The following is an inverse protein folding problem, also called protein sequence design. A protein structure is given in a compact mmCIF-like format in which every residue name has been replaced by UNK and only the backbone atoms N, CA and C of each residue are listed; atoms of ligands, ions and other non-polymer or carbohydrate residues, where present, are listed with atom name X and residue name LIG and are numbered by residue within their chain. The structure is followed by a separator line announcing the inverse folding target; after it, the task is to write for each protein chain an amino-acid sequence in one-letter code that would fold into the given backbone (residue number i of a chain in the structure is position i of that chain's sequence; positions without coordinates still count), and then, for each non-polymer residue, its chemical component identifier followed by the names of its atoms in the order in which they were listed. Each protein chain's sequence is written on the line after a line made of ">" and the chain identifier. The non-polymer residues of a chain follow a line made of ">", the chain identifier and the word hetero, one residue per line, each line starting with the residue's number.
data_IF_475686053479
#
_entry.id   IF_475686053479
#
_cell.length_a   1.000
_cell.length_b   1.000
_cell.length_c   1.000
_cell.angle_alpha   90.00
_cell.angle_beta   90.00
_cell.angle_gamma   90.00
#
_symmetry.space_group_name_H-M   'P 1'
#
loop_
_entity.id
_entity.type
_entity.pdbx_description
1 polymer ?
#
# COMPACT_ATOMS: atom_id res chain seq x y z
N UNK A 1 34.48 -2.62 22.73
CA UNK A 1 34.08 -2.62 24.26
C UNK A 1 35.67 -3.54 25.00
N UNK A 2 36.26 -4.10 24.32
CA UNK A 2 37.15 -4.02 25.59
C UNK A 2 38.68 -3.01 25.41
N UNK A 3 38.76 -2.24 24.17
CA UNK A 3 39.54 -1.02 24.16
C UNK A 3 38.91 -0.17 25.09
N UNK A 4 37.79 0.12 25.69
CA UNK A 4 37.46 1.44 26.62
C UNK A 4 37.67 0.46 27.89
N UNK A 5 37.47 -0.91 28.41
CA UNK A 5 37.74 -1.43 29.31
C UNK A 5 39.05 -1.78 29.78
N UNK A 6 40.13 -1.94 28.62
CA UNK A 6 40.83 -1.48 28.88
C UNK A 6 41.69 0.05 29.69
N UNK A 7 41.40 0.48 28.87
CA UNK A 7 41.17 2.45 29.11
C UNK A 7 40.79 2.54 30.42
N UNK A 8 39.79 1.97 30.82
CA UNK A 8 39.38 2.02 32.15
C UNK A 8 40.01 1.28 32.85
N UNK A 9 40.60 0.35 32.92
CA UNK A 9 41.15 -0.29 33.89
C UNK A 9 42.54 0.53 33.96
N UNK A 10 43.27 0.59 32.63
CA UNK A 10 44.52 1.47 33.07
C UNK A 10 44.47 2.86 33.80
N UNK A 11 43.27 3.63 33.61
CA UNK A 11 42.93 4.78 34.65
C UNK A 11 42.95 4.50 36.04
N UNK A 12 41.75 3.27 36.33
CA UNK A 12 41.93 2.81 37.51
C UNK A 12 43.56 2.05 38.26
N UNK A 13 44.22 1.19 37.70
CA UNK A 13 45.32 0.78 38.08
C UNK A 13 46.68 2.38 38.45
N UNK A 14 46.47 3.11 37.73
CA UNK A 14 47.04 4.36 38.00
C UNK A 14 46.54 5.26 39.78
N UNK A 15 45.18 4.79 39.83
CA UNK A 15 45.00 5.26 40.89
C UNK A 15 45.35 4.65 42.07
N UNK A 16 45.17 3.33 41.94
CA UNK A 16 45.63 2.43 43.39
C UNK A 16 46.80 2.68 43.12
N UNK A 17 47.87 3.07 42.73
CA UNK A 17 49.30 2.93 43.13
C UNK A 17 49.59 4.67 43.47
N UNK A 18 48.23 4.96 43.81
CA UNK A 18 48.75 6.64 44.34
C UNK A 18 48.02 6.64 45.54
N UNK A 19 47.26 6.24 46.27
CA UNK A 19 46.64 5.97 47.50
C UNK A 19 47.32 5.45 48.62
N UNK A 20 48.43 4.75 48.21
CA UNK A 20 49.62 4.32 49.79
C UNK A 20 50.20 5.42 50.18
N UNK A 21 50.59 7.04 49.77
CA UNK A 21 51.00 7.70 50.76
C UNK A 21 50.05 8.90 49.96
N UNK A 22 49.29 9.27 51.29
CA UNK A 22 49.46 10.80 51.81
C UNK A 22 48.15 11.09 53.09
N UNK A 23 48.29 11.31 53.89
CA UNK A 23 47.49 11.67 54.98
C UNK A 23 47.17 12.87 54.87
N UNK A 24 45.92 13.53 54.59
CA UNK A 24 45.13 14.68 54.85
C UNK A 24 46.03 15.95 53.86
N UNK A 25 45.23 16.21 52.55
CA UNK A 25 45.56 17.81 51.80
C UNK A 25 44.28 18.07 51.01
N UNK A 26 43.45 18.88 51.22
CA UNK A 26 41.95 18.87 51.16
C UNK A 26 42.26 19.48 49.40
N UNK A 27 43.19 19.99 48.62
CA UNK A 27 43.90 20.12 47.13
C UNK A 27 43.69 19.39 46.23
N UNK A 28 44.12 17.84 46.95
CA UNK A 28 44.17 16.73 45.81
C UNK A 28 42.67 16.39 45.07
N UNK A 29 41.56 16.61 45.47
CA UNK A 29 40.30 16.38 44.82
C UNK A 29 40.38 17.48 43.68
N UNK A 30 40.82 18.57 43.86
CA UNK A 30 40.80 19.20 41.88
C UNK A 30 41.61 18.90 40.97
N UNK A 31 43.09 18.47 41.50
CA UNK A 31 43.97 17.88 40.48
C UNK A 31 43.46 16.58 39.98
N UNK A 32 42.74 15.54 40.20
CA UNK A 32 41.68 14.30 40.24
C UNK A 32 41.22 15.09 39.40
N UNK A 33 39.84 15.79 39.45
CA UNK A 33 39.09 16.34 38.52
C UNK A 33 39.78 16.61 37.40
N UNK A 34 40.64 17.40 37.32
CA UNK A 34 41.09 18.07 35.86
C UNK A 34 41.81 16.82 35.23
N UNK A 35 42.53 16.25 36.00
CA UNK A 35 43.42 14.95 34.91
C UNK A 35 42.24 14.01 34.44
N UNK A 36 41.00 13.90 34.75
CA UNK A 36 40.10 13.30 34.41
C UNK A 36 39.12 13.72 33.08
N UNK A 37 38.99 15.05 33.65
CA UNK A 37 38.37 15.55 32.17
C UNK A 37 39.26 15.87 30.84
N UNK A 38 40.26 16.12 31.28
CA UNK A 38 41.38 15.86 30.28
C UNK A 38 41.74 14.73 29.56
N UNK A 39 42.02 13.89 30.33
CA UNK A 39 41.67 11.95 29.85
C UNK A 39 40.67 11.94 28.89
N UNK A 40 39.24 12.25 29.80
CA UNK A 40 38.22 12.24 28.90
C UNK A 40 37.69 12.76 27.70
N UNK A 41 38.54 14.31 27.78
CA UNK A 41 38.46 15.15 26.70
C UNK A 41 39.33 14.78 25.59
N UNK A 42 40.48 13.84 25.83
CA UNK A 42 41.17 13.50 24.74
C UNK A 42 40.81 12.27 23.85
N UNK A 43 39.72 11.32 25.07
CA UNK A 43 39.53 9.71 24.82
C UNK A 43 38.05 10.24 23.48
N UNK A 44 37.10 11.36 23.73
CA UNK A 44 36.00 11.60 22.73
C UNK A 44 36.66 12.18 21.61
N UNK A 45 38.00 13.13 21.18
CA UNK A 45 38.12 13.34 20.54
C UNK A 45 38.71 12.04 19.68
N UNK A 46 39.37 11.22 20.25
CA UNK A 46 39.80 9.93 19.08
C UNK A 46 38.50 9.47 18.83
N UNK A 47 37.32 9.39 19.53
CA UNK A 47 36.34 8.61 18.31
C UNK A 47 35.93 9.89 17.83
N UNK A 48 35.68 11.05 17.63
CA UNK A 48 35.70 12.03 16.42
C UNK A 48 36.27 11.80 15.65
N UNK A 49 37.59 11.42 15.92
CA UNK A 49 38.91 11.16 14.53
C UNK A 49 38.47 9.76 13.49
N UNK A 50 37.55 9.21 14.76
CA UNK A 50 37.43 7.76 13.79
C UNK A 50 35.97 8.09 13.27
N UNK A 51 35.36 8.74 13.84
CA UNK A 51 33.67 9.30 12.98
C UNK A 51 33.81 9.83 11.76
N UNK A 52 34.62 10.97 11.93
CA UNK A 52 35.28 11.72 10.84
C UNK A 52 36.07 10.86 9.67
N UNK A 53 36.79 10.23 10.06
CA UNK A 53 37.41 9.00 8.89
C UNK A 53 36.71 7.95 8.36
N UNK A 54 35.21 7.93 9.21
CA UNK A 54 34.51 7.02 8.63
C UNK A 54 33.39 7.62 7.43
N UNK A 55 33.45 9.07 8.05
CA UNK A 55 32.46 9.89 6.87
C UNK A 55 33.25 9.89 6.10
N UNK A 56 34.90 10.24 5.93
CA UNK A 56 35.22 10.83 4.45
C UNK A 56 35.55 9.62 3.93
N UNK A 57 35.36 8.33 4.57
CA UNK A 57 35.86 7.14 3.85
C UNK A 57 34.02 6.89 3.29
N UNK A 58 33.23 6.40 3.83
CA UNK A 58 32.06 6.16 3.23
C UNK A 58 31.54 7.26 2.23
N UNK A 59 31.98 8.18 1.99
CA UNK A 59 31.39 9.44 1.34
C UNK A 59 31.79 10.19 0.54
N UNK A 60 33.58 10.27 0.65
CA UNK A 60 35.06 10.35 -0.17
C UNK A 60 34.84 11.66 -0.60
N UNK A 61 35.12 12.28 -1.56
CA UNK A 61 34.73 13.99 -2.35
C UNK A 61 33.24 14.56 -2.12
N UNK A 62 32.49 13.60 -2.20
CA UNK A 62 30.65 14.06 -2.10
C UNK A 62 30.43 14.76 -0.84
N UNK A 63 31.78 14.70 0.61
CA UNK A 63 30.99 14.77 1.72
C UNK A 63 31.33 16.51 1.32
N UNK A 64 32.09 17.60 0.73
CA UNK A 64 32.59 17.94 0.62
C UNK A 64 31.31 19.34 0.24
N UNK A 65 30.59 18.39 -0.52
CA UNK A 65 29.06 19.34 -1.00
C UNK A 65 28.25 19.52 0.20
N UNK A 66 28.22 18.89 1.33
CA UNK A 66 27.21 19.46 2.13
C UNK A 66 27.94 20.35 3.22
N UNK A 67 27.48 21.48 3.00
CA UNK A 67 28.02 22.74 4.52
C UNK A 67 27.57 22.12 5.39
N UNK A 68 27.12 21.43 5.95
CA UNK A 68 26.91 20.27 7.44
C UNK A 68 28.44 19.88 7.71
N UNK A 69 28.70 18.67 6.79
CA UNK A 69 30.40 18.00 7.26
C UNK A 69 31.38 18.57 6.88
N UNK A 70 31.26 20.12 6.40
CA UNK A 70 32.59 20.55 5.89
C UNK A 70 32.57 21.22 7.20
N UNK A 71 31.39 22.51 7.61
CA UNK A 71 31.31 22.76 9.08
C UNK A 71 32.09 21.68 10.25
N UNK A 72 31.46 20.36 10.41
CA UNK A 72 31.91 19.78 11.64
C UNK A 72 33.44 19.38 11.24
N UNK A 73 34.16 19.10 10.26
CA UNK A 73 35.97 18.73 9.57
C UNK A 73 36.20 20.27 10.33
N UNK A 74 35.92 21.64 10.13
CA UNK A 74 36.38 22.76 10.67
C UNK A 74 36.15 22.95 12.05
N UNK A 75 35.08 22.40 13.03
CA UNK A 75 35.02 22.16 13.86
C UNK A 75 36.07 21.66 14.83
N UNK A 76 36.78 20.19 14.07
CA UNK A 76 37.12 19.38 14.84
C UNK A 76 38.62 19.93 14.71
N UNK A 77 38.73 20.78 13.56
CA UNK A 77 40.19 21.03 13.13
C UNK A 77 40.33 22.10 14.22
N UNK A 78 39.47 22.59 14.48
CA UNK A 78 39.58 24.28 15.24
C UNK A 78 40.09 23.16 16.86
N UNK A 79 39.00 22.10 17.19
CA UNK A 79 39.37 21.51 18.62
C UNK A 79 40.72 21.14 18.74
N UNK A 80 41.57 20.07 17.67
CA UNK A 80 42.87 19.72 17.64
C UNK A 80 44.01 20.92 17.57
N UNK A 81 43.45 21.89 17.19
CA UNK A 81 44.18 23.12 16.64
C UNK A 81 44.25 23.84 18.51
N UNK A 82 42.88 23.95 19.02
CA UNK A 82 43.09 24.55 20.47
C UNK A 82 43.67 23.77 21.18
N UNK A 83 43.98 22.20 21.06
CA UNK A 83 44.49 21.52 22.35
C UNK A 83 45.80 21.00 21.87
N UNK A 84 46.57 21.72 20.72
CA UNK A 84 47.89 21.60 20.40
C UNK A 84 48.29 22.69 20.73
N UNK A 85 47.87 24.51 20.85
CA UNK A 85 48.47 25.25 20.95
C UNK A 85 48.29 25.76 22.09
N UNK A 86 47.93 24.72 23.25
CA UNK A 86 47.68 25.29 24.91
C UNK A 86 47.13 26.88 24.89
N UNK A 87 46.34 27.10 23.86
CA UNK A 87 46.10 28.71 24.02
C UNK A 87 45.02 29.32 25.21
N UNK A 88 44.87 30.06 25.98
CA UNK A 88 43.89 30.71 27.01
C UNK A 88 42.92 30.42 26.98
N UNK A 89 42.18 29.95 28.28
CA UNK A 89 40.71 30.45 29.05
C UNK A 89 39.44 30.78 28.00
N UNK A 90 39.75 31.41 27.38
CA UNK A 90 38.28 31.63 26.38
C UNK A 90 37.99 30.61 25.05
N UNK A 91 39.06 29.76 24.26
CA UNK A 91 38.73 28.71 23.44
C UNK A 91 38.11 27.60 24.18
N UNK A 92 38.61 27.44 25.45
CA UNK A 92 37.61 26.20 26.34
C UNK A 92 36.09 26.27 26.15
N UNK A 93 35.69 27.28 26.47
CA UNK A 93 33.96 27.77 26.79
C UNK A 93 33.22 27.66 24.86
N UNK A 94 34.09 28.45 24.20
CA UNK A 94 33.23 28.19 22.77
C UNK A 94 33.62 26.11 22.46
N UNK A 95 34.82 25.74 22.44
CA UNK A 95 34.50 24.34 22.66
C UNK A 95 33.76 23.47 23.01
N UNK A 96 33.23 23.90 24.52
CA UNK A 96 32.00 23.56 25.40
C UNK A 96 30.68 23.37 24.16
N UNK A 97 30.49 24.81 24.11
CA UNK A 97 28.95 24.98 22.84
C UNK A 97 29.65 24.39 21.99
N UNK A 98 30.28 23.84 20.70
CA UNK A 98 30.79 23.56 20.12
C UNK A 98 30.34 22.15 20.14
N UNK A 99 30.71 21.56 21.00
CA UNK A 99 30.14 20.31 21.26
C UNK A 99 28.84 20.35 21.39
N UNK A 100 28.37 20.73 22.31
CA UNK A 100 27.02 20.42 22.43
C UNK A 100 26.09 20.94 21.24
N UNK A 101 26.41 21.60 20.11
CA UNK A 101 26.01 22.24 19.03
C UNK A 101 26.31 20.83 17.81
N UNK A 102 27.24 20.20 18.14
CA UNK A 102 27.29 19.30 17.02
C UNK A 102 26.46 17.53 17.58
N UNK A 103 26.57 17.81 19.23
CA UNK A 103 25.36 16.28 20.10
C UNK A 103 23.88 17.04 19.11
N UNK A 104 23.33 17.96 19.49
CA UNK A 104 22.33 18.53 18.62
C UNK A 104 22.07 18.43 17.14
N UNK A 105 23.39 18.83 16.60
CA UNK A 105 22.91 18.12 15.17
C UNK A 105 22.93 17.06 14.89
N UNK A 106 23.65 16.17 15.25
CA UNK A 106 23.37 14.39 15.54
C UNK A 106 22.21 14.14 15.72
N UNK A 107 21.19 14.04 16.55
CA UNK A 107 20.35 14.28 17.05
C UNK A 107 19.18 14.68 16.42
N UNK A 108 19.46 16.06 15.51
CA UNK A 108 18.65 15.91 14.62
C UNK A 108 18.59 15.26 13.45
N UNK A 109 19.81 14.92 13.00
CA UNK A 109 19.48 14.44 11.74
C UNK A 109 19.43 12.95 12.01
N UNK A 110 19.45 12.07 12.89
CA UNK A 110 18.85 10.55 13.24
C UNK A 110 17.40 10.95 13.44
N UNK A 111 16.43 12.24 14.19
CA UNK A 111 15.54 12.40 14.16
C UNK A 111 14.77 12.81 12.65
N UNK A 112 15.59 12.99 11.78
CA UNK A 112 15.47 13.19 10.23
C UNK A 112 15.26 12.25 9.92
N UNK A 113 16.24 11.50 9.85
CA UNK A 113 15.68 9.71 9.00
C UNK A 113 15.32 9.16 9.64
N UNK A 114 14.53 8.87 10.93
CA UNK A 114 13.43 8.35 11.57
C UNK A 114 12.28 9.44 11.01
N UNK A 115 12.19 9.97 10.86
CA UNK A 115 10.76 11.21 10.31
C UNK A 115 10.81 10.81 9.19
N UNK A 116 11.90 10.29 7.84
CA UNK A 116 11.73 10.20 6.59
C UNK A 116 10.97 8.87 6.79
N UNK A 117 11.96 7.45 7.30
CA UNK A 117 11.37 6.82 7.60
C UNK A 117 9.86 6.36 8.24
N UNK A 118 9.21 7.10 8.87
CA UNK A 118 7.92 7.11 9.43
C UNK A 118 6.88 7.59 8.40
N UNK A 119 7.70 8.67 7.42
CA UNK A 119 6.52 9.23 6.13
C UNK A 119 6.17 8.34 4.98
N UNK A 120 7.80 7.52 4.93
CA UNK A 120 7.83 6.67 4.32
C UNK A 120 6.52 5.45 4.47
N UNK A 121 6.36 5.21 5.41
CA UNK A 121 5.96 3.70 5.53
C UNK A 121 4.47 4.48 6.04
N UNK A 122 4.36 6.10 5.96
CA UNK A 122 2.98 6.46 6.19
C UNK A 122 2.09 6.40 4.57
N UNK A 123 3.05 6.93 4.11
CA UNK A 123 2.21 6.61 3.06
C UNK A 123 2.11 6.00 2.06
N UNK A 124 3.02 4.74 2.36
CA UNK A 124 3.06 3.35 2.10
C UNK A 124 1.32 2.80 2.36
N UNK A 125 1.29 2.75 3.45
CA UNK A 125 -0.01 2.79 4.22
C UNK A 125 -1.86 3.40 3.69
N UNK A 126 -1.02 4.65 3.22
CA UNK A 126 -2.22 5.77 2.85
C UNK A 126 -2.34 5.06 1.31
N UNK A 127 -1.60 4.71 0.62
CA UNK A 127 -1.62 4.12 -1.09
C UNK A 127 -2.17 2.42 -0.66
N UNK A 128 -2.33 1.93 0.35
CA UNK A 128 -2.82 0.44 0.56
C UNK A 128 -4.59 0.75 1.05
N UNK A 129 -4.85 1.68 1.79
CA UNK A 129 -5.72 2.06 2.12
C UNK A 129 -7.08 2.59 1.01
N UNK A 130 -6.00 3.38 0.49
CA UNK A 130 -7.15 4.13 -1.11
C UNK A 130 -7.24 2.70 -2.06
N UNK A 131 -6.41 2.03 -2.15
CA UNK A 131 -6.48 0.40 -2.94
C UNK A 131 -7.85 -0.08 -2.29
N UNK A 132 -7.60 -0.51 -1.34
CA UNK A 132 -9.05 -1.43 -0.19
C UNK A 132 -9.83 -0.17 -0.62
N UNK A 133 -10.25 1.09 -0.38
CA UNK A 133 -11.39 1.68 -0.64
C UNK A 133 -12.04 1.40 -2.17
N UNK A 134 -11.17 1.88 -3.83
CA UNK A 134 -11.51 1.32 -4.89
C UNK A 134 -11.71 0.28 -4.71
N UNK A 135 -11.24 -0.75 -4.59
CA UNK A 135 -11.52 -2.37 -4.65
C UNK A 135 -13.43 -2.66 -3.68
N UNK A 136 -13.55 -1.63 -2.38
CA UNK A 136 -14.98 -1.78 -2.11
C UNK A 136 -15.62 -0.86 -2.93
N UNK A 137 -15.40 -0.15 -3.58
CA UNK A 137 -16.13 1.01 -4.23
C UNK A 137 -16.80 -0.01 -5.78
N UNK A 138 -15.90 -0.97 -6.26
CA UNK A 138 -15.58 -1.62 -7.31
C UNK A 138 -16.83 -2.89 -7.09
N UNK A 139 -16.78 -3.71 -5.62
CA UNK A 139 -17.37 -5.08 -5.24
C UNK A 139 -18.88 -4.05 -5.18
N UNK A 140 -19.00 -2.71 -4.59
CA UNK A 140 -20.61 -2.02 -4.45
C UNK A 140 -21.36 -2.05 -5.80
N UNK A 141 -20.51 -1.43 -7.01
CA UNK A 141 -20.63 -1.16 -7.93
C UNK A 141 -21.16 -2.68 -8.75
N UNK A 142 -20.22 -3.33 -8.51
CA UNK A 142 -20.42 -5.17 -8.99
C UNK A 142 -21.81 -5.91 -8.61
N UNK A 143 -22.14 -5.48 -7.59
CA UNK A 143 -22.91 -5.50 -6.70
C UNK A 143 -24.39 -4.96 -6.97
N UNK A 144 -24.43 -3.98 -7.20
CA UNK A 144 -25.73 -3.34 -8.02
C UNK A 144 -26.40 -3.72 -8.89
N UNK A 145 -24.75 -3.76 -10.06
CA UNK A 145 -25.02 -3.84 -11.47
C UNK A 145 -26.04 -5.29 -11.55
N UNK A 146 -25.46 -6.33 -10.63
CA UNK A 146 -26.23 -7.55 -10.55
C UNK A 146 -27.52 -7.72 -10.21
N UNK A 147 -27.80 -6.99 -9.50
CA UNK A 147 -28.96 -6.60 -8.98
C UNK A 147 -30.21 -5.85 -9.66
N UNK A 148 -29.59 -4.90 -10.81
CA UNK A 148 -30.28 -4.53 -11.57
C UNK A 148 -30.71 -5.72 -13.12
N UNK A 149 -29.63 -6.55 -12.83
CA UNK A 149 -29.81 -7.59 -14.20
C UNK A 149 -30.59 -8.72 -13.93
N UNK A 150 -30.61 -8.89 -12.62
CA UNK A 150 -31.08 -9.99 -11.80
C UNK A 150 -33.05 -8.58 -11.91
N UNK A 151 -33.32 -7.89 -11.89
CA UNK A 151 -34.41 -7.38 -11.64
C UNK A 151 -34.92 -7.56 -13.37
N UNK A 152 -34.22 -6.84 -14.12
CA UNK A 152 -34.83 -6.91 -15.54
C UNK A 152 -34.67 -8.29 -16.36
N UNK A 153 -34.32 -9.16 -15.82
CA UNK A 153 -33.87 -10.81 -16.13
C UNK A 153 -35.92 -11.20 -15.41
N UNK A 154 -36.39 -10.74 -14.23
CA UNK A 154 -37.69 -10.76 -13.60
C UNK A 154 -38.44 -10.37 -14.18
N UNK A 155 -38.43 -9.09 -14.83
CA UNK A 155 -39.39 -8.52 -15.46
C UNK A 155 -39.71 -8.70 -16.81
N UNK A 156 -38.54 -9.40 -17.84
CA UNK A 156 -38.63 -10.39 -18.90
C UNK A 156 -39.30 -11.62 -19.11
N UNK A 157 -39.03 -12.37 -17.49
CA UNK A 157 -39.52 -13.37 -17.53
C UNK A 157 -41.10 -13.58 -17.46
N UNK A 158 -41.65 -12.00 -16.32
CA UNK A 158 -43.09 -12.11 -16.61
C UNK A 158 -43.55 -11.60 -17.45
N UNK A 159 -42.97 -10.74 -18.50
CA UNK A 159 -43.42 -10.59 -19.74
C UNK A 159 -43.80 -11.69 -20.45
N UNK A 160 -43.13 -12.79 -20.47
CA UNK A 160 -42.76 -13.84 -21.00
C UNK A 160 -44.32 -14.94 -20.37
N UNK A 161 -44.21 -14.84 -19.49
CA UNK A 161 -45.22 -15.31 -18.81
C UNK A 161 -46.72 -14.74 -19.04
N UNK A 162 -46.79 -13.41 -19.20
CA UNK A 162 -48.09 -13.05 -19.68
C UNK A 162 -48.32 -13.03 -21.34
N UNK A 163 -47.78 -13.19 -22.02
CA UNK A 163 -47.46 -13.54 -23.57
C UNK A 163 -47.75 -15.43 -23.34
N UNK A 164 -47.49 -16.29 -22.79
CA UNK A 164 -48.03 -17.19 -22.62
C UNK A 164 -49.27 -17.07 -22.21
N UNK A 165 -49.87 -17.01 -20.94
CA UNK A 165 -50.99 -17.04 -20.99
C UNK A 165 -51.91 -16.36 -22.40
N UNK A 166 -51.52 -15.55 -22.71
CA UNK A 166 -52.13 -14.84 -23.67
C UNK A 166 -52.36 -15.76 -24.85
N UNK A 167 -51.45 -16.48 -25.54
CA UNK A 167 -51.57 -17.58 -26.33
C UNK A 167 -52.09 -18.61 -26.07
N UNK A 168 -52.41 -18.83 -24.85
CA UNK A 168 -53.09 -19.91 -24.25
C UNK A 168 -54.82 -19.28 -24.38
N UNK A 169 -54.73 -18.83 -23.57
CA UNK A 169 -56.08 -18.14 -24.04
C UNK A 169 -56.84 -17.87 -25.56
N UNK A 170 -55.61 -17.43 -26.06
CA UNK A 170 -56.44 -16.99 -28.04
C UNK A 170 -56.62 -18.68 -28.37
N UNK A 171 -55.48 -19.77 -27.90
CA UNK A 171 -55.83 -20.91 -28.15
C UNK A 171 -57.14 -21.68 -27.82
N UNK A 172 -57.23 -21.64 -26.53
CA UNK A 172 -58.49 -22.06 -26.05
C UNK A 172 -59.65 -21.37 -26.80
N UNK A 173 -59.91 -19.47 -27.43
CA UNK A 173 -60.68 -19.36 -28.00
C UNK A 173 -60.96 -19.69 -28.98
N UNK A 174 -59.96 -19.73 -29.93
CA UNK A 174 -59.62 -20.37 -31.71
C UNK A 174 -60.48 -21.64 -31.28
N UNK A 175 -60.49 -22.39 -30.25
CA UNK A 175 -61.11 -24.16 -29.83
C UNK A 175 -62.15 -23.60 -29.89
N UNK A 176 -62.65 -23.00 -29.03
CA UNK A 176 -64.37 -22.89 -29.12
C UNK A 176 -65.16 -22.52 -30.44
N UNK A 177 -64.51 -21.37 -31.03
CA UNK A 177 -64.91 -20.94 -31.87
C UNK A 177 -65.05 -22.04 -33.30
N UNK A 178 -63.98 -23.12 -32.99
CA UNK A 178 -64.04 -24.10 -34.50
C UNK A 178 -65.09 -25.09 -33.73
N UNK A 179 -65.02 -25.43 -32.42
CA UNK A 179 -66.04 -26.12 -32.08
C UNK A 179 -67.72 -25.70 -32.49
N UNK A 180 -68.27 -24.24 -32.34
CA UNK A 180 -69.12 -24.16 -32.66
C UNK A 180 -69.20 -23.83 -34.39
N UNK A 181 -68.88 -23.74 -34.92
CA UNK A 181 -68.50 -24.05 -36.28
C UNK A 181 -69.12 -25.24 -37.07
N UNK A 182 -68.20 -26.05 -36.34
CA UNK A 182 -68.64 -27.51 -36.31
C UNK A 182 -70.08 -28.02 -35.88
N UNK A 183 -70.65 -27.77 -34.57
CA UNK A 183 -71.69 -27.72 -34.33
C UNK A 183 -72.64 -26.97 -35.13
N UNK A 184 -72.65 -25.55 -35.47
CA UNK A 184 -73.48 -24.98 -36.75
C UNK A 184 -73.03 -25.80 -38.11
N UNK A 185 -72.22 -26.45 -38.47
CA UNK A 185 -72.44 -26.73 -39.78
C UNK A 185 -73.29 -28.66 -39.61
N UNK A 186 -73.15 -28.94 -38.65
CA UNK A 186 -73.62 -30.55 -38.23
C UNK A 186 -75.34 -29.73 -37.86
N UNK A 187 -75.86 -28.77 -37.40
CA UNK A 187 -77.08 -28.70 -37.74
C UNK A 187 -77.52 -27.92 -38.54
N UNK A 188 -76.79 -27.63 -39.86
CA UNK A 188 -77.51 -27.22 -41.07
C UNK A 188 -77.14 -28.42 -42.30
N UNK A 189 -76.35 -29.91 -41.35
CA UNK A 189 -76.50 -30.79 -42.67
C UNK A 189 -77.56 -31.36 -41.66
N UNK A 190 -78.09 -31.64 -40.48
CA UNK A 190 -79.34 -32.47 -39.61
C UNK A 190 -81.06 -31.38 -40.58
N UNK A 191 -80.47 -30.28 -40.61
CA UNK A 191 -81.65 -29.35 -41.21
C UNK A 191 -82.17 -29.86 -42.63
N UNK A 192 -81.17 -30.08 -43.58
CA UNK A 192 -80.90 -30.31 -45.06
C UNK A 192 -81.11 -31.74 -45.23
N UNK A 193 -81.73 -32.52 -44.27
CA UNK A 193 -81.70 -33.81 -44.67
C UNK A 193 -82.62 -34.17 -45.88
N UNK A 194 -82.72 -33.95 -47.28
CA UNK A 194 -82.86 -34.89 -47.91
C UNK A 194 -82.04 -35.11 -49.23
N UNK A 195 -81.62 -35.91 -49.84
CA UNK A 195 -81.01 -36.34 -51.52
C UNK A 195 -79.51 -36.64 -50.98
N UNK A 196 -78.79 -37.81 -51.65
CA UNK A 196 -78.01 -38.60 -51.63
C UNK A 196 -76.70 -38.51 -52.41
N UNK A 197 -76.14 -39.42 -52.54
CA UNK A 197 -74.80 -39.23 -52.71
C UNK A 197 -74.00 -39.43 -54.15
N UNK A 198 -72.60 -38.64 -53.97
CA UNK A 198 -71.42 -39.11 -55.19
C UNK A 198 -70.64 -38.49 -54.48
N UNK A 199 -69.44 -39.56 -54.59
CA UNK A 199 -68.45 -40.37 -55.01
C UNK A 199 -66.99 -38.57 -56.26
N UNK A 200 -65.90 -38.32 -55.03
CA UNK A 200 -64.80 -38.97 -56.10
C UNK A 200 -63.52 -38.67 -55.16
N UNK A 201 -62.39 -39.28 -56.11
CA UNK A 201 -61.15 -39.39 -55.50
C UNK A 201 -60.09 -38.44 -55.86
N UNK A 202 -59.20 -38.75 -55.13
CA UNK A 202 -57.72 -38.56 -55.45
C UNK A 202 -57.21 -36.86 -55.43
N UNK A 203 -56.14 -37.11 -55.51
CA UNK A 203 -55.24 -36.09 -55.71
C UNK A 203 -54.32 -35.08 -54.90
N UNK A 204 -53.03 -34.36 -54.52
CA UNK A 204 -51.86 -35.21 -54.73
C UNK A 204 -51.03 -34.23 -53.39
N UNK A 205 -50.22 -34.74 -53.02
CA UNK A 205 -48.95 -35.13 -52.82
C UNK A 205 -48.17 -33.60 -53.27
N UNK A 206 -47.16 -32.57 -52.44
CA UNK A 206 -45.95 -31.88 -52.93
C UNK A 206 -45.72 -31.36 -51.58
N UNK A 207 -43.92 -31.98 -50.57
CA UNK A 207 -43.26 -31.73 -51.12
C UNK A 207 -42.38 -30.67 -50.24
N UNK A 208 -41.61 -30.68 -49.40
CA UNK A 208 -40.96 -30.07 -48.59
C UNK A 208 -39.88 -28.56 -48.76
N UNK A 209 -39.92 -27.89 -47.44
CA UNK A 209 -38.94 -26.80 -47.42
C UNK A 209 -38.17 -26.91 -46.67
N UNK A 210 -36.84 -27.74 -46.47
CA UNK A 210 -35.81 -27.32 -45.37
C UNK A 210 -35.94 -25.80 -45.64
N UNK A 211 -35.44 -25.13 -44.40
CA UNK A 211 -35.15 -23.52 -44.30
C UNK A 211 -33.83 -23.45 -43.24
N UNK A 212 -32.76 -24.19 -43.67
CA UNK A 212 -32.02 -23.98 -42.65
C UNK A 212 -31.31 -22.55 -42.56
N UNK A 213 -31.35 -21.85 -42.16
CA UNK A 213 -30.74 -20.72 -41.45
C UNK A 213 -30.09 -20.56 -40.33
N UNK A 214 -28.73 -21.72 -40.70
CA UNK A 214 -27.57 -20.56 -39.54
C UNK A 214 -27.19 -19.78 -39.80
N UNK A 215 -27.31 -18.50 -38.33
CA UNK A 215 -26.31 -17.67 -38.51
C UNK A 215 -25.64 -17.72 -37.60
N UNK A 216 -24.37 -18.01 -37.36
CA UNK A 216 -23.33 -17.40 -36.68
C UNK A 216 -23.03 -16.08 -36.46
N UNK A 217 -22.89 -15.28 -35.58
CA UNK A 217 -22.79 -14.27 -35.05
C UNK A 217 -22.92 -13.71 -33.50
N UNK A 218 -22.41 -12.99 -32.44
CA UNK A 218 -21.10 -12.64 -32.14
C UNK A 218 -20.78 -12.63 -30.66
N UNK A 219 -19.71 -12.93 -30.16
CA UNK A 219 -18.40 -12.46 -29.62
C UNK A 219 -19.05 -12.36 -27.99
N UNK A 220 -18.62 -12.86 -27.19
CA UNK A 220 -17.80 -12.79 -25.81
C UNK A 220 -17.41 -11.58 -26.02
N UNK A 221 -17.89 -10.91 -24.21
CA UNK A 221 -16.63 -9.70 -23.87
C UNK A 221 -16.09 -10.29 -23.07
N UNK A 222 -14.72 -10.44 -22.91
CA UNK A 222 -13.53 -10.53 -22.51
C UNK A 222 -13.54 -9.43 -21.66
N UNK A 223 -13.92 -9.58 -20.29
CA UNK A 223 -13.56 -8.38 -19.12
C UNK A 223 -12.23 -8.22 -18.47
N UNK A 224 -11.32 -7.81 -19.23
CA UNK A 224 -10.23 -7.57 -18.84
C UNK A 224 -10.36 -6.52 -17.59
N UNK A 225 -10.40 -5.83 -16.62
CA UNK A 225 -9.35 -4.90 -15.92
C UNK A 225 -9.63 -4.71 -14.50
#
# INVERSE_FOLDING_TARGET
>A
LDLIASTFRIVLQGKANFTEDENHRPDEGSESIHWLIRSFTSFTLFFFMIEIASLIFAFGTRCFWHLGYVADIIIIMLCLSSELTSSESKAIRLLGFLRIWRFARLVSTTLDMAQDQHNATKSCLQEAQQHGEKLRAKVSFLEERNMNEIEHRKEVEKMLQGYKEEVEMLGEALKIAAFDVAGAAIKDFQQKGHVSPLDHEDDEFFDGIDEDRANKDKTTPVITN
#
